data_IF_826429995775
#
_entry.id   IF_826429995775
#
_cell.length_a   1.000
_cell.length_b   1.000
_cell.length_c   1.000
_cell.angle_alpha   90.00
_cell.angle_beta   90.00
_cell.angle_gamma   90.00
#
_symmetry.space_group_name_H-M   'P 1'
#
loop_
_entity.id
_entity.type
_entity.pdbx_description
1 polymer ?
#
# COMPACT_ATOMS: atom_id res chain seq x y z
N UNK A 1 0.38 -1.06 8.40
CA UNK A 1 -0.19 -0.13 7.46
C UNK A 1 -0.95 1.16 8.40
N UNK A 2 -0.75 2.25 7.90
CA UNK A 2 -0.81 3.42 8.95
C UNK A 2 -1.53 4.75 8.00
N UNK A 3 -2.46 5.04 7.92
CA UNK A 3 -3.31 5.89 7.31
C UNK A 3 -4.09 6.83 8.24
N UNK A 4 -4.47 8.41 7.93
CA UNK A 4 -5.24 9.34 8.24
C UNK A 4 -5.88 9.66 7.29
N UNK A 5 -7.27 9.92 7.52
CA UNK A 5 -8.90 10.11 7.32
C UNK A 5 -8.84 11.82 7.13
N UNK A 6 -7.78 12.77 7.63
CA UNK A 6 -7.63 14.18 7.56
C UNK A 6 -8.30 14.49 9.35
N UNK A 7 -8.21 13.30 10.31
CA UNK A 7 -8.99 13.60 11.44
C UNK A 7 -7.78 13.86 12.60
N UNK A 8 -6.66 13.25 12.30
CA UNK A 8 -4.89 13.50 13.04
C UNK A 8 -5.43 12.78 13.76
N UNK A 9 -5.96 11.64 13.82
CA UNK A 9 -5.98 10.08 14.27
C UNK A 9 -5.51 9.10 13.16
N UNK A 10 -4.17 8.74 13.06
CA UNK A 10 -3.88 7.67 12.38
C UNK A 10 -3.98 6.51 12.51
N UNK A 11 -5.31 5.56 11.76
CA UNK A 11 -5.37 4.25 11.46
C UNK A 11 -4.62 3.74 11.51
N UNK A 12 -4.17 2.28 12.55
CA UNK A 12 -2.97 1.82 11.79
C UNK A 12 -3.45 0.35 12.49
N UNK A 13 -3.05 -0.62 10.93
CA UNK A 13 -3.13 -2.13 11.07
C UNK A 13 -2.57 -2.77 11.29
N UNK A 14 -1.42 -3.85 11.58
CA UNK A 14 0.13 -4.56 11.35
C UNK A 14 -0.32 -5.54 11.06
N UNK A 15 0.49 -7.04 10.33
CA UNK A 15 0.49 -8.06 10.02
C UNK A 15 1.76 -8.59 10.56
N UNK A 16 1.98 -9.23 12.03
CA UNK A 16 2.65 -10.07 12.74
C UNK A 16 3.45 -11.39 11.79
N UNK A 17 4.79 -10.98 11.65
CA UNK A 17 5.61 -12.15 11.16
C UNK A 17 6.48 -12.90 11.61
N UNK A 18 7.09 -13.88 11.67
CA UNK A 18 8.07 -14.62 12.47
C UNK A 18 9.68 -14.01 12.49
N UNK A 19 9.86 -13.30 11.25
CA UNK A 19 11.02 -13.14 11.14
C UNK A 19 10.92 -11.85 10.60
N UNK A 20 12.11 -10.42 10.53
CA UNK A 20 11.90 -9.47 9.50
C UNK A 20 12.62 -9.94 7.94
N UNK A 21 12.72 -10.96 7.59
CA UNK A 21 12.83 -11.19 6.04
C UNK A 21 12.20 -12.24 5.72
N UNK A 22 10.76 -12.21 6.76
CA UNK A 22 9.73 -13.20 6.09
C UNK A 22 9.29 -12.42 4.19
N UNK A 23 9.03 -11.45 4.11
CA UNK A 23 8.65 -10.83 3.17
C UNK A 23 9.66 -10.17 2.35
N UNK A 24 11.08 -10.10 2.44
CA UNK A 24 12.21 -9.76 1.65
C UNK A 24 12.64 -10.92 1.20
N UNK A 25 12.04 -11.88 0.64
CA UNK A 25 12.44 -13.37 0.70
C UNK A 25 12.62 -13.64 -0.67
N UNK A 26 12.40 -12.19 -1.64
CA UNK A 26 12.71 -12.87 -3.20
C UNK A 26 11.41 -13.51 -4.23
N UNK A 27 10.75 -13.85 -3.21
CA UNK A 27 8.92 -13.98 -3.55
C UNK A 27 8.05 -13.29 -3.39
N UNK A 28 7.27 -14.32 -4.38
CA UNK A 28 5.46 -13.15 -4.62
C UNK A 28 5.12 -13.08 -3.40
N UNK A 29 4.47 -11.94 -3.09
CA UNK A 29 3.70 -12.27 -1.70
C UNK A 29 2.65 -10.92 -2.21
N UNK A 30 1.04 -11.88 -1.94
CA UNK A 30 -0.01 -10.87 -1.80
C UNK A 30 -0.48 -9.99 -0.59
N UNK A 31 -0.93 -9.19 -1.24
CA UNK A 31 -1.13 -8.14 -0.03
C UNK A 31 -2.36 -7.41 -0.25
N UNK A 32 -3.66 -7.60 0.49
CA UNK A 32 -5.18 -7.18 0.20
C UNK A 32 -5.04 -5.89 1.63
N UNK A 33 -5.46 -4.57 1.09
CA UNK A 33 -5.95 -3.94 2.32
C UNK A 33 -7.41 -3.60 1.77
N UNK A 34 -8.35 -3.22 2.51
CA UNK A 34 -9.53 -2.92 2.64
C UNK A 34 -10.11 -1.63 3.51
N UNK A 35 -10.40 -0.58 2.90
CA UNK A 35 -10.98 0.44 4.22
C UNK A 35 -12.44 0.09 3.76
N UNK A 36 -13.57 0.14 4.75
CA UNK A 36 -14.66 -0.05 4.86
C UNK A 36 -14.98 1.06 6.26
N UNK A 37 -15.67 1.88 5.92
CA UNK A 37 -16.29 2.98 7.34
C UNK A 37 -14.84 3.41 7.88
N UNK A 38 -15.50 2.89 8.64
CA UNK A 38 -14.53 3.18 10.07
C UNK A 38 -13.26 1.84 10.16
N UNK A 39 -13.67 0.68 9.15
CA UNK A 39 -12.71 -0.96 9.60
C UNK A 39 -11.42 -0.73 8.48
N UNK A 40 -10.62 -0.61 8.63
CA UNK A 40 -9.78 -1.22 7.91
C UNK A 40 -9.04 -2.54 8.14
N UNK A 41 -8.25 -3.15 6.98
CA UNK A 41 -8.66 -4.54 7.19
C UNK A 41 -7.66 -4.60 5.95
N UNK A 42 -6.50 -5.93 6.72
CA UNK A 42 -4.85 -5.74 6.45
C UNK A 42 -5.00 -7.61 6.22
N UNK A 43 -4.28 -8.22 5.03
CA UNK A 43 -4.12 -9.56 4.78
C UNK A 43 -3.09 -9.60 3.78
N UNK A 44 -2.27 -10.38 4.54
CA UNK A 44 -0.90 -10.85 3.56
C UNK A 44 -0.79 -12.69 3.68
N UNK A 45 -0.77 -12.50 2.13
CA UNK A 45 -0.87 -14.06 1.94
C UNK A 45 -1.89 -15.14 2.05
N UNK A 46 -1.87 -16.12 2.73
CA UNK A 46 -2.32 -16.61 3.31
C UNK A 46 -3.00 -16.81 4.88
N UNK A 47 -2.31 -15.56 5.13
CA UNK A 47 -2.60 -15.32 6.70
C UNK A 47 -3.74 -15.47 7.32
N UNK A 48 -3.80 -15.07 8.57
CA UNK A 48 -5.18 -14.45 9.38
C UNK A 48 -5.41 -13.06 8.93
N UNK A 49 -6.64 -12.33 8.38
CA UNK A 49 -7.19 -11.02 8.26
C UNK A 49 -6.30 -10.45 10.04
N UNK A 50 -5.97 -9.02 9.43
CA UNK A 50 -6.09 -8.28 10.63
C UNK A 50 -6.94 -7.24 10.29
N UNK A 51 -7.34 -6.82 11.48
CA UNK A 51 -8.28 -5.19 11.25
C UNK A 51 -7.84 -4.44 12.25
N UNK A 52 -8.15 -3.66 11.97
CA UNK A 52 -8.26 -2.16 13.08
C UNK A 52 -9.42 -0.81 12.98
N UNK A 53 -9.65 -0.72 13.82
CA UNK A 53 -11.03 0.39 13.85
C UNK A 53 -10.70 1.80 14.18
N UNK A 54 -11.34 2.63 13.16
CA UNK A 54 -10.71 4.40 13.87
C UNK A 54 -11.81 4.26 15.18
N UNK A 55 -12.83 4.08 15.23
CA UNK A 55 -13.50 4.29 16.44
C UNK A 55 -14.73 5.71 16.21
N UNK A 56 -14.22 6.41 15.26
CA UNK A 56 -14.63 7.43 15.05
C UNK A 56 -16.54 7.89 14.71
N UNK A 57 -16.58 6.59 13.89
CA UNK A 57 -17.85 6.31 13.24
C UNK A 57 -18.50 7.45 12.37
N UNK A 58 -17.70 8.20 12.07
CA UNK A 58 -18.16 9.60 11.37
C UNK A 58 -17.46 9.81 9.80
N UNK A 59 -17.03 8.50 9.43
CA UNK A 59 -16.14 8.30 7.71
C UNK A 59 -16.66 7.21 6.98
N UNK A 60 -17.91 7.34 6.63
CA UNK A 60 -18.09 5.85 5.20
C UNK A 60 -17.17 6.42 4.05
N UNK A 61 -16.92 6.99 4.00
CA UNK A 61 -15.61 7.12 2.38
C UNK A 61 -14.02 7.57 2.58
N UNK A 62 -12.98 7.07 2.61
CA UNK A 62 -11.33 7.87 2.20
C UNK A 62 -11.81 8.29 1.21
N UNK A 63 -12.55 9.61 1.22
CA UNK A 63 -12.34 10.61 0.14
C UNK A 63 -11.16 11.58 0.35
N UNK A 64 -10.35 11.55 -0.99
CA UNK A 64 -9.24 12.20 -1.76
C UNK A 64 -9.27 12.63 -2.91
N UNK A 65 -8.62 14.20 -2.96
CA UNK A 65 -8.12 15.11 -4.32
C UNK A 65 -6.71 14.46 -4.59
N UNK A 66 -5.98 13.60 -3.54
CA UNK A 66 -4.61 13.97 -4.12
C UNK A 66 -4.05 12.52 -4.94
N UNK A 67 -3.15 13.06 -5.52
CA UNK A 67 -2.86 11.67 -6.67
C UNK A 67 -2.59 10.45 -6.04
N UNK A 68 -2.81 9.47 -6.38
CA UNK A 68 -2.49 7.81 -6.04
C UNK A 68 -0.58 7.94 -6.31
N UNK A 69 -0.12 7.67 -5.02
CA UNK A 69 1.29 7.39 -5.50
C UNK A 69 1.83 5.28 -4.93
N UNK A 70 2.33 4.89 -5.93
CA UNK A 70 2.97 3.69 -5.89
C UNK A 70 4.39 3.44 -5.55
N UNK A 71 5.08 2.76 -4.95
CA UNK A 71 6.14 2.50 -4.85
C UNK A 71 7.50 3.44 -4.49
N UNK A 72 6.73 4.72 -3.71
CA UNK A 72 7.35 6.03 -3.50
C UNK A 72 6.27 7.49 -3.96
N UNK A 73 7.06 8.29 -3.36
CA UNK A 73 7.01 9.79 -3.09
C UNK A 73 7.90 10.61 -3.83
N UNK A 74 7.65 11.34 -4.53
CA UNK A 74 8.18 12.55 -4.78
C UNK A 74 8.62 13.48 -3.76
N UNK A 75 9.55 14.34 -4.20
CA UNK A 75 10.05 15.30 -2.97
C UNK A 75 9.31 16.02 -2.76
N UNK A 76 8.57 16.84 -3.60
CA UNK A 76 7.27 17.95 -3.12
C UNK A 76 6.18 16.97 -3.22
N UNK A 77 5.90 15.51 -2.59
CA UNK A 77 4.95 15.27 -2.33
C UNK A 77 4.12 16.04 -1.21
N UNK A 78 3.41 15.90 -0.17
CA UNK A 78 2.74 16.27 0.60
C UNK A 78 3.18 15.09 1.91
N UNK A 79 3.69 15.82 3.64
CA UNK A 79 3.93 15.40 4.41
C UNK A 79 2.88 14.75 5.00
N UNK A 80 2.06 13.25 4.47
CA UNK A 80 1.36 12.86 5.26
C UNK A 80 1.91 12.07 6.48
N UNK A 81 0.83 10.64 6.53
CA UNK A 81 1.02 10.05 8.28
C UNK A 81 1.63 8.71 7.31
N UNK A 82 2.82 8.58 6.35
CA UNK A 82 3.38 7.51 5.83
C UNK A 82 4.52 7.38 6.74
N UNK A 83 4.84 6.38 7.89
CA UNK A 83 5.65 6.02 8.67
C UNK A 83 7.43 6.68 7.83
N UNK A 84 7.56 6.01 6.50
CA UNK A 84 8.64 6.32 6.09
C UNK A 84 8.52 6.74 4.40
N UNK A 85 9.24 7.67 3.83
CA UNK A 85 9.63 7.77 2.77
C UNK A 85 10.54 7.27 1.83
N UNK A 86 11.83 5.98 2.16
CA UNK A 86 11.83 4.74 1.26
C UNK A 86 11.27 4.51 0.17
N UNK A 87 11.66 4.87 -0.91
CA UNK A 87 11.08 4.21 -2.08
C UNK A 87 11.62 2.42 -1.79
N UNK A 88 10.33 1.95 -2.48
CA UNK A 88 10.09 0.96 -2.99
C UNK A 88 11.40 -0.04 -3.99
N UNK A 89 12.01 -1.24 -3.64
CA UNK A 89 12.90 -1.69 -4.44
C UNK A 89 12.31 -3.06 -4.64
N UNK A 90 11.85 -3.37 -5.68
CA UNK A 90 11.38 -4.86 -5.83
C UNK A 90 10.05 -4.49 -7.40
N UNK A 91 9.56 -5.86 -7.09
CA UNK A 91 8.75 -5.99 -8.32
C UNK A 91 7.48 -5.79 -7.64
N UNK A 92 6.03 -5.24 -8.42
CA UNK A 92 4.85 -5.36 -8.28
C UNK A 92 3.70 -5.41 -9.27
N UNK A 93 2.93 -6.14 -9.36
CA UNK A 93 2.14 -6.63 -10.59
C UNK A 93 1.24 -6.92 -9.72
N UNK A 94 -0.22 -7.62 -10.98
CA UNK A 94 -1.85 -8.01 -10.69
C UNK A 94 -2.43 -6.51 -9.73
N UNK A 95 -2.04 -5.43 -9.83
CA UNK A 95 -2.52 -3.97 -9.69
C UNK A 95 -4.09 -3.89 -9.36
N UNK A 96 -4.97 -4.03 -7.98
CA UNK A 96 -6.33 -3.78 -8.23
C UNK A 96 -6.96 -2.77 -7.01
N UNK A 97 -7.34 -2.07 -7.82
CA UNK A 97 -8.09 -0.59 -7.06
C UNK A 97 -9.85 -0.73 -7.24
N UNK A 98 -10.22 -0.08 -6.47
CA UNK A 98 -11.64 0.15 -6.45
C UNK A 98 -11.96 -0.82 -7.36
N UNK A 99 -11.68 -2.51 -7.62
CA UNK A 99 -12.39 -3.22 -8.35
C UNK A 99 -11.55 -3.27 -9.52
N UNK A 100 -11.39 -2.53 -10.12
CA UNK A 100 -10.77 -1.87 -11.33
C UNK A 100 -9.21 -2.70 -11.35
N UNK A 101 -8.84 -3.47 -12.70
CA UNK A 101 -7.09 -3.72 -12.69
C UNK A 101 -6.52 -2.34 -13.30
N UNK A 102 -5.47 -2.21 -12.85
CA UNK A 102 -4.58 -0.79 -13.21
C UNK A 102 -3.46 -1.47 -14.29
N UNK A 103 -3.43 -0.87 -15.22
CA UNK A 103 -2.49 -1.39 -16.14
C UNK A 103 -0.98 -0.10 -16.10
N UNK A 104 0.31 -0.55 -15.67
CA UNK A 104 0.71 0.44 -15.58
C UNK A 104 1.30 1.77 -16.40
N UNK A 105 0.67 0.87 -18.12
CA UNK A 105 0.98 2.49 -18.83
C UNK A 105 -0.16 3.40 -18.16
N UNK A 106 -1.19 3.30 -17.29
CA UNK A 106 -2.10 4.79 -17.17
C UNK A 106 -1.55 5.84 -16.43
N UNK A 107 -0.31 5.28 -16.04
CA UNK A 107 0.01 6.01 -14.87
C UNK A 107 0.60 7.54 -15.31
N UNK A 108 0.48 8.32 -14.71
CA UNK A 108 0.50 10.11 -15.12
C UNK A 108 1.91 10.63 -14.99
N UNK A 109 2.86 9.95 -13.95
CA UNK A 109 4.42 10.28 -14.29
C UNK A 109 4.97 8.85 -13.87
N UNK A 110 6.35 8.45 -14.00
CA UNK A 110 6.71 7.71 -14.03
C UNK A 110 8.15 7.82 -13.67
N UNK A 111 9.16 7.54 -12.94
CA UNK A 111 10.33 7.55 -12.36
C UNK A 111 11.09 6.49 -11.75
N UNK A 112 12.21 5.79 -12.81
CA UNK A 112 13.10 4.74 -12.64
C UNK A 112 12.21 3.49 -12.40
N UNK A 113 11.26 3.60 -13.21
CA UNK A 113 10.47 2.25 -13.13
C UNK A 113 10.46 1.43 -14.37
N UNK A 114 10.39 0.18 -14.55
CA UNK A 114 10.14 -0.95 -15.45
C UNK A 114 9.14 -1.13 -15.43
N UNK A 115 7.90 -0.21 -16.54
CA UNK A 115 6.74 -1.14 -16.67
C UNK A 115 6.61 -2.72 -16.37
N UNK A 116 7.11 -3.08 -17.61
CA UNK A 116 6.76 -4.57 -18.02
C UNK A 116 7.62 -5.94 -17.61
N UNK A 117 9.31 -5.40 -16.91
CA UNK A 117 9.92 -6.09 -16.66
C UNK A 117 10.18 -5.69 -15.13
N UNK A 118 10.37 -7.36 -14.42
CA UNK A 118 11.07 -7.83 -13.14
C UNK A 118 12.09 -8.50 -13.15
N UNK A 119 13.63 -7.79 -13.25
CA UNK A 119 14.52 -8.70 -13.57
C UNK A 119 14.74 -10.09 -12.06
N UNK A 120 14.63 -10.78 -12.51
CA UNK A 120 15.46 -11.99 -11.90
C UNK A 120 16.97 -11.85 -11.35
N UNK A 121 17.02 -11.65 -10.61
CA UNK A 121 18.83 -11.37 -10.76
C UNK A 121 19.58 -12.38 -11.11
N UNK A 122 20.19 -11.80 -12.19
CA UNK A 122 21.02 -13.23 -12.94
C UNK A 122 22.14 -12.90 -11.89
N UNK A 123 22.37 -14.28 -11.36
CA UNK A 123 23.60 -14.16 -10.08
C UNK A 123 24.95 -14.27 -11.37
#
# INVERSE_FOLDING_TARGET
>A
MTGDIGDRRPLRVEQGFPSPYTLCNNKWHSIKAIFDKDELTLKVDHLNTTYGHSGNGHFDEASTNSPLYIGGLPDNAPTGTLETRDNFKGCIRNMVIGRQHKDWTDMATLHNVLLNSCPSGSH
#
